data_IF_823651703751
#
_entry.id   IF_823651703751
#
_cell.length_a   1.000
_cell.length_b   1.000
_cell.length_c   1.000
_cell.angle_alpha   90.00
_cell.angle_beta   90.00
_cell.angle_gamma   90.00
#
_symmetry.space_group_name_H-M   'P 1'
#
loop_
_entity.id
_entity.type
_entity.pdbx_description
1 polymer ?
#
# COMPACT_ATOMS: atom_id res chain seq x y z
N UNK A 1 7.90 -4.77 5.97
CA UNK A 1 7.90 -5.22 5.01
C UNK A 1 8.72 -6.55 5.03
N UNK A 2 9.51 -7.50 5.90
CA UNK A 2 9.88 -8.84 6.15
C UNK A 2 8.11 -9.67 6.04
N UNK A 3 7.22 -9.26 6.66
CA UNK A 3 6.22 -9.57 6.25
C UNK A 3 5.46 -10.07 4.97
N UNK A 4 5.94 -9.25 4.04
CA UNK A 4 5.65 -9.42 2.63
C UNK A 4 6.44 -10.31 1.43
N UNK A 5 7.36 -10.34 2.03
CA UNK A 5 8.57 -11.11 1.04
C UNK A 5 8.50 -12.49 2.07
N UNK A 6 8.20 -12.88 3.32
CA UNK A 6 8.61 -14.29 3.52
C UNK A 6 7.28 -15.30 2.75
N UNK A 7 6.75 -15.46 2.01
CA UNK A 7 6.01 -16.02 0.67
C UNK A 7 6.28 -15.80 -0.49
N UNK A 8 7.55 -15.08 -0.62
CA UNK A 8 7.95 -15.41 -1.84
C UNK A 8 9.01 -16.03 -2.18
N UNK A 9 9.01 -16.59 -1.58
CA UNK A 9 10.42 -17.76 -1.91
C UNK A 9 10.10 -18.54 -2.48
N UNK A 10 9.11 -18.90 -3.06
CA UNK A 10 8.17 -19.56 -3.72
C UNK A 10 8.48 -19.06 -5.35
N UNK A 11 8.73 -18.31 -5.88
CA UNK A 11 9.53 -17.76 -7.08
C UNK A 11 11.04 -17.91 -7.23
N UNK A 12 11.55 -18.53 -8.27
CA UNK A 12 12.82 -18.60 -8.39
C UNK A 12 13.49 -17.56 -8.92
N UNK A 13 12.82 -16.55 -9.54
CA UNK A 13 13.37 -15.36 -9.63
C UNK A 13 12.60 -14.53 -9.49
N UNK A 14 12.48 -13.53 -8.93
CA UNK A 14 11.67 -12.32 -8.55
C UNK A 14 12.31 -10.82 -8.84
N UNK A 15 11.95 -10.20 -9.70
CA UNK A 15 12.08 -8.69 -9.37
C UNK A 15 10.80 -7.55 -8.86
N UNK A 16 11.07 -6.95 -8.10
CA UNK A 16 10.36 -6.08 -7.52
C UNK A 16 10.69 -4.34 -7.71
N UNK A 17 10.05 -4.50 -8.31
CA UNK A 17 10.35 -2.59 -8.72
C UNK A 17 9.75 -2.20 -7.72
N UNK A 18 10.29 -0.75 -6.87
CA UNK A 18 10.22 -0.48 -6.15
C UNK A 18 10.62 1.35 -6.32
N UNK A 19 9.41 2.20 -6.40
CA UNK A 19 9.42 3.50 -5.96
C UNK A 19 10.78 4.08 -5.37
N UNK A 20 12.03 4.87 -6.13
CA UNK A 20 12.89 5.56 -5.24
C UNK A 20 11.98 6.84 -4.06
N UNK A 21 13.06 6.97 -2.76
CA UNK A 21 12.19 8.30 -1.98
C UNK A 21 13.44 9.28 -2.03
N UNK A 22 13.20 10.31 -2.45
CA UNK A 22 13.78 11.41 -2.80
C UNK A 22 14.81 10.98 -4.18
N UNK A 23 16.38 11.73 -3.61
CA UNK A 23 17.20 11.38 -4.51
C UNK A 23 18.15 9.85 -4.86
N UNK A 24 17.55 9.53 -3.63
CA UNK A 24 18.10 8.12 -3.09
C UNK A 24 17.62 6.77 -3.39
N UNK A 25 18.12 6.06 -4.43
CA UNK A 25 18.04 4.42 -4.45
C UNK A 25 18.64 3.41 -3.55
N UNK A 26 19.24 3.84 -2.29
CA UNK A 26 19.81 3.35 -1.09
C UNK A 26 18.61 2.06 -0.97
N UNK A 27 18.94 0.88 -0.94
CA UNK A 27 17.60 -0.04 -0.88
C UNK A 27 17.96 -1.30 0.50
N UNK A 28 19.44 -0.45 1.37
CA UNK A 28 19.85 -0.74 2.78
C UNK A 28 18.45 -1.00 3.68
N UNK A 29 17.47 -0.77 3.84
CA UNK A 29 15.69 -1.03 4.67
C UNK A 29 15.99 -2.76 3.97
N UNK A 30 15.52 -2.54 2.57
CA UNK A 30 15.21 -3.76 1.62
C UNK A 30 15.47 -4.77 2.06
N UNK A 31 17.13 -4.59 1.92
CA UNK A 31 18.09 -5.66 1.73
C UNK A 31 18.06 -6.57 3.30
N UNK A 32 17.81 -5.58 4.74
CA UNK A 32 17.82 -5.91 5.57
C UNK A 32 16.46 -6.22 5.91
N UNK A 33 15.14 -6.25 5.42
CA UNK A 33 14.21 -6.52 5.53
C UNK A 33 14.04 -8.10 4.88
N UNK A 34 14.91 -8.53 4.09
CA UNK A 34 15.24 -9.73 3.05
C UNK A 34 15.71 -10.80 4.20
N UNK A 35 16.88 -10.09 5.00
CA UNK A 35 17.73 -10.96 5.94
C UNK A 35 17.05 -11.13 6.85
N UNK A 36 15.82 -10.66 7.38
CA UNK A 36 15.12 -10.70 8.61
C UNK A 36 13.94 -11.36 8.43
N UNK A 37 13.33 -11.67 6.81
CA UNK A 37 12.90 -12.43 5.99
C UNK A 37 13.12 -14.08 6.09
N UNK A 38 14.70 -14.23 5.55
CA UNK A 38 15.53 -15.37 5.45
C UNK A 38 15.87 -16.04 6.87
N UNK A 39 16.20 -15.55 7.67
CA UNK A 39 16.13 -15.99 9.23
C UNK A 39 15.04 -16.54 9.89
N UNK A 40 13.62 -15.86 9.61
CA UNK A 40 12.24 -15.87 10.02
C UNK A 40 11.72 -17.35 9.12
N UNK A 41 12.21 -17.41 8.16
CA UNK A 41 11.94 -18.55 7.34
C UNK A 41 12.57 -19.99 7.47
N UNK A 42 13.68 -19.50 8.34
CA UNK A 42 14.67 -20.82 8.93
C UNK A 42 14.45 -21.53 9.70
N UNK A 43 13.99 -20.61 10.76
CA UNK A 43 13.56 -21.40 12.40
C UNK A 43 11.82 -21.17 12.25
N UNK A 44 11.32 -21.18 10.88
CA UNK A 44 9.82 -21.50 10.69
C UNK A 44 9.23 -22.77 11.15
N UNK A 45 8.95 -23.22 11.94
CA UNK A 45 8.11 -24.96 11.37
C UNK A 45 6.61 -25.05 10.92
N UNK A 46 6.62 -23.55 10.03
CA UNK A 46 5.67 -23.75 9.13
C UNK A 46 6.14 -24.07 7.77
N UNK A 47 6.17 -25.12 6.91
CA UNK A 47 6.65 -25.63 5.40
C UNK A 47 6.72 -23.99 4.75
N UNK A 48 7.34 -23.12 5.01
CA UNK A 48 7.27 -21.85 3.85
C UNK A 48 8.28 -22.46 2.80
N UNK A 49 8.39 -21.67 1.68
CA UNK A 49 9.17 -22.06 1.07
C UNK A 49 10.49 -21.23 1.14
N UNK A 50 11.41 -21.94 0.60
CA UNK A 50 12.46 -21.69 0.94
C UNK A 50 13.35 -20.41 0.27
N UNK A 51 13.13 -19.25 0.79
CA UNK A 51 13.69 -17.94 0.62
C UNK A 51 14.88 -18.13 0.47
N UNK A 52 16.12 -18.81 0.30
CA UNK A 52 16.85 -18.73 -0.08
C UNK A 52 17.44 -19.64 -1.57
N UNK A 53 16.60 -20.28 -1.87
CA UNK A 53 16.03 -20.82 -3.22
C UNK A 53 15.85 -19.81 -3.91
N UNK A 54 15.60 -18.47 -3.45
CA UNK A 54 15.15 -17.39 -4.61
C UNK A 54 15.66 -16.77 -4.84
N UNK A 55 16.19 -15.88 -6.20
CA UNK A 55 17.01 -15.15 -6.54
C UNK A 55 16.05 -13.71 -6.60
N UNK A 56 15.89 -12.84 -5.50
CA UNK A 56 14.80 -11.81 -5.38
C UNK A 56 15.86 -10.40 -5.28
N UNK A 57 15.47 -9.82 -6.24
CA UNK A 57 16.35 -8.60 -6.33
C UNK A 57 14.95 -7.29 -6.46
N UNK A 58 15.52 -6.01 -5.84
CA UNK A 58 14.98 -5.04 -5.79
C UNK A 58 15.11 -4.14 -6.93
N UNK A 59 14.58 -3.73 -7.73
CA UNK A 59 15.17 -2.86 -8.81
C UNK A 59 14.25 -1.22 -8.09
N UNK A 60 14.96 -0.27 -7.42
CA UNK A 60 14.73 0.46 -7.29
C UNK A 60 14.79 2.13 -8.87
N UNK A 61 14.04 2.70 -8.88
CA UNK A 61 13.79 3.45 -9.71
C UNK A 61 12.91 4.71 -9.39
N UNK A 62 12.80 5.90 -10.29
CA UNK A 62 11.95 6.85 -10.06
C UNK A 62 10.63 6.68 -10.82
N UNK A 63 9.58 7.11 -10.36
CA UNK A 63 8.04 6.82 -10.19
C UNK A 63 8.43 7.39 -11.70
N UNK A 64 8.66 8.27 -12.38
CA UNK A 64 7.93 8.94 -13.15
C UNK A 64 8.34 7.55 -14.39
N UNK A 65 9.87 6.73 -14.22
CA UNK A 65 10.47 5.91 -15.22
C UNK A 65 8.66 4.84 -15.47
N UNK A 66 8.29 4.10 -14.24
CA UNK A 66 7.27 3.16 -14.79
C UNK A 66 5.89 3.75 -13.85
N UNK A 67 4.91 3.72 -14.72
CA UNK A 67 3.71 4.29 -14.17
C UNK A 67 2.83 3.65 -13.28
N UNK A 68 3.25 2.26 -13.32
CA UNK A 68 2.72 1.32 -12.26
C UNK A 68 3.10 1.74 -10.78
N UNK A 69 4.07 2.09 -10.75
CA UNK A 69 4.70 2.85 -9.30
C UNK A 69 3.77 3.62 -9.22
N UNK A 70 3.22 4.39 -9.50
CA UNK A 70 2.43 5.71 -9.53
C UNK A 70 1.03 5.07 -8.78
N UNK A 71 0.48 4.29 -9.29
CA UNK A 71 -0.39 3.80 -8.91
C UNK A 71 -1.25 3.73 -7.26
N UNK A 72 -0.27 3.68 -6.61
CA UNK A 72 -0.60 4.07 -5.23
C UNK A 72 -0.80 5.58 -4.66
N UNK A 73 -0.18 6.44 -5.61
CA UNK A 73 -0.27 8.02 -5.40
C UNK A 73 -0.78 7.94 -5.65
N UNK A 74 -1.64 7.96 -7.00
CA UNK A 74 -2.68 7.94 -7.46
C UNK A 74 -4.47 7.73 -6.82
N UNK A 75 -4.60 6.70 -6.45
CA UNK A 75 -5.23 5.66 -5.38
C UNK A 75 -5.40 6.71 -4.17
N UNK A 76 -4.48 7.42 -3.54
CA UNK A 76 -3.81 8.17 -2.06
C UNK A 76 -4.69 9.77 -2.56
N UNK A 77 -4.57 10.26 -3.74
CA UNK A 77 -4.63 11.37 -4.36
C UNK A 77 -6.28 11.21 -4.79
N UNK A 78 -7.01 10.37 -5.33
CA UNK A 78 -8.42 10.25 -5.06
C UNK A 78 -9.01 10.21 -4.14
N UNK A 79 -8.36 9.56 -2.73
CA UNK A 79 -9.02 9.53 -1.55
C UNK A 79 -9.06 11.04 -1.00
N UNK A 80 -7.90 11.98 -1.04
CA UNK A 80 -7.80 13.13 -0.53
C UNK A 80 -8.32 13.84 -1.23
N UNK A 81 -8.56 13.66 -2.68
CA UNK A 81 -9.61 14.68 -3.54
C UNK A 81 -11.03 14.40 -2.87
N UNK A 82 -11.71 13.60 -2.18
CA UNK A 82 -12.58 13.54 -1.90
C UNK A 82 -13.08 14.85 -0.10
N UNK A 83 -12.07 14.28 0.36
CA UNK A 83 -11.44 15.60 1.66
C UNK A 83 -11.36 16.53 1.68
N UNK A 84 -10.92 17.02 0.33
CA UNK A 84 -10.15 18.69 0.04
C UNK A 84 -10.76 19.16 -0.89
N UNK A 85 -11.67 18.33 -1.41
CA UNK A 85 -12.58 19.10 -2.78
C UNK A 85 -14.12 18.62 -3.14
N UNK A 86 -14.66 17.59 -2.19
CA UNK A 86 -15.24 16.50 -1.95
C UNK A 86 -15.73 15.84 -3.62
N UNK A 87 -14.50 16.08 -4.05
CA UNK A 87 -15.01 15.56 -5.63
C UNK A 87 -14.99 13.76 -5.75
N UNK A 88 -15.79 13.39 -5.87
CA UNK A 88 -15.59 11.83 -5.89
C UNK A 88 -15.95 10.70 -7.26
N UNK A 89 -15.69 11.51 -8.08
CA UNK A 89 -15.49 11.09 -9.68
C UNK A 89 -14.08 10.04 -9.01
N UNK A 90 -13.04 10.20 -8.82
CA UNK A 90 -11.82 9.20 -9.34
C UNK A 90 -11.83 8.20 -8.00
N UNK A 91 -12.60 8.71 -6.73
CA UNK A 91 -12.33 7.78 -5.82
C UNK A 91 -13.45 6.87 -5.92
N UNK A 92 -14.82 7.38 -6.95
CA UNK A 92 -15.63 5.95 -7.36
C UNK A 92 -15.62 5.24 -8.18
N UNK A 93 -14.73 5.73 -9.05
CA UNK A 93 -14.21 5.01 -10.36
C UNK A 93 -12.92 3.82 -9.71
N UNK A 94 -12.26 3.94 -8.63
CA UNK A 94 -11.29 3.11 -7.97
C UNK A 94 -12.41 2.08 -7.17
N UNK A 95 -13.06 2.59 -6.63
CA UNK A 95 -14.01 1.80 -5.51
C UNK A 95 -15.00 1.13 -6.56
N UNK A 96 -15.60 1.26 -7.38
CA UNK A 96 -16.28 0.43 -8.26
C UNK A 96 -15.71 -0.83 -9.05
N UNK A 97 -14.10 -0.42 -9.32
CA UNK A 97 -13.37 -1.40 -9.77
C UNK A 97 -12.73 -2.18 -8.39
N UNK A 98 -13.35 -1.97 -7.24
CA UNK A 98 -12.37 -2.81 -6.27
C UNK A 98 -11.64 -2.15 -5.75
N UNK A 99 -10.38 -1.39 -6.18
CA UNK A 99 -9.03 -0.99 -6.27
C UNK A 99 -8.45 -0.12 -4.74
N UNK A 100 -10.08 0.07 -4.06
CA UNK A 100 -9.84 0.59 -2.71
C UNK A 100 -11.01 -0.15 -1.39
N UNK A 101 -10.42 -0.97 -0.84
CA UNK A 101 -11.27 -1.94 -0.35
C UNK A 101 -11.86 -1.25 0.80
N UNK A 102 -10.85 -0.40 1.66
CA UNK A 102 -11.07 0.07 2.65
C UNK A 102 -10.46 1.70 3.13
N UNK A 103 -11.43 2.17 3.26
CA UNK A 103 -10.61 3.70 3.51
C UNK A 103 -10.96 3.88 5.23
N UNK A 104 -9.85 4.35 6.04
CA UNK A 104 -10.14 4.25 7.95
C UNK A 104 -9.73 6.04 7.65
N UNK A 105 -11.25 6.50 7.91
CA UNK A 105 -10.67 7.99 8.43
C UNK A 105 -10.27 8.08 10.10
N UNK A 106 -8.98 8.64 10.15
CA UNK A 106 -8.14 8.50 11.49
C UNK A 106 -9.05 9.69 12.04
N UNK A 107 -9.35 10.70 11.18
CA UNK A 107 -10.46 12.01 12.18
C UNK A 107 -11.12 11.91 12.33
N UNK A 108 -12.24 11.08 12.12
CA UNK A 108 -13.97 11.22 12.30
C UNK A 108 -13.67 10.42 14.01
N UNK A 109 -13.40 11.35 14.46
CA UNK A 109 -13.45 10.64 16.45
C UNK A 109 -14.72 11.01 16.68
N UNK A 110 -16.14 10.99 16.35
CA UNK A 110 -16.96 11.32 16.37
C UNK A 110 -17.91 9.56 15.88
N UNK A 111 -17.56 8.92 15.06
CA UNK A 111 -17.62 8.31 14.62
C UNK A 111 -16.96 6.62 14.63
N UNK A 112 -16.46 6.97 16.06
CA UNK A 112 -15.26 5.80 16.13
C UNK A 112 -16.15 4.49 16.76
N UNK A 113 -16.96 5.06 17.39
CA UNK A 113 -17.83 3.53 17.88
C UNK A 113 -18.82 2.67 16.73
N UNK A 114 -18.55 1.84 17.03
CA UNK A 114 -18.84 0.41 16.37
C UNK A 114 -18.07 0.25 14.78
N UNK A 115 -16.89 1.04 14.86
CA UNK A 115 -16.04 1.23 13.33
C UNK A 115 -16.76 1.85 12.24
N UNK A 116 -17.65 3.02 12.36
CA UNK A 116 -18.40 3.66 11.79
C UNK A 116 -17.38 4.54 11.16
N UNK A 117 -16.28 5.42 11.07
CA UNK A 117 -15.27 6.09 10.77
C UNK A 117 -14.74 4.86 9.66
N UNK A 118 -15.41 3.62 8.98
CA UNK A 118 -14.45 2.57 8.21
C UNK A 118 -15.55 2.49 7.10
N UNK A 119 -14.86 3.54 6.08
CA UNK A 119 -15.45 3.00 4.83
C UNK A 119 -14.85 2.06 3.07
N UNK A 120 -15.90 1.46 2.96
CA UNK A 120 -15.97 0.71 2.90
C UNK A 120 -16.86 0.76 1.21
N UNK A 121 -17.33 -0.23 0.42
CA UNK A 121 -18.03 -0.13 -1.02
C UNK A 121 -20.08 -0.36 -0.36
N UNK A 122 -19.84 -0.83 0.12
CA UNK A 122 -21.37 -0.60 1.39
C UNK A 122 -21.12 1.04 1.84
N UNK A 123 -20.42 1.48 2.18
CA UNK A 123 -20.24 2.67 3.19
C UNK A 123 -19.45 3.38 2.63
N UNK A 124 -19.35 4.19 1.19
CA UNK A 124 -18.15 4.84 0.33
C UNK A 124 -18.00 5.82 1.49
N UNK A 125 -16.92 6.73 1.04
CA UNK A 125 -17.08 8.32 1.21
C UNK A 125 -18.06 8.92 0.81
N UNK A 126 -18.47 10.03 1.13
CA UNK A 126 -19.08 11.09 0.34
C UNK A 126 -19.04 12.21 0.60
N UNK A 127 -19.67 13.04 0.09
CA UNK A 127 -19.68 14.97 0.20
C UNK A 127 -19.63 14.91 1.79
N UNK A 128 -20.29 14.35 2.61
CA UNK A 128 -20.64 15.14 4.15
C UNK A 128 -18.74 14.45 4.81
N UNK A 129 -17.74 13.73 4.14
CA UNK A 129 -17.00 13.65 4.55
C UNK A 129 -15.46 14.56 4.41
N UNK A 130 -16.27 15.93 3.13
CA UNK A 130 -15.35 17.02 2.70
C UNK A 130 -15.05 17.70 4.07
N UNK A 131 -13.77 18.03 4.45
CA UNK A 131 -12.87 18.87 5.45
C UNK A 131 -13.64 20.57 5.14
N UNK A 132 -14.91 21.39 4.67
CA UNK A 132 -15.11 22.40 5.16
C UNK A 132 -13.85 23.22 5.54
N UNK A 133 -13.53 23.86 5.07
CA UNK A 133 -12.86 24.84 5.35
C UNK A 133 -13.52 25.51 6.16
N UNK A 134 -13.50 25.71 8.03
CA UNK A 134 -14.10 26.76 8.39
C UNK A 134 -13.62 27.57 7.71
N UNK A 135 -14.11 29.11 7.46
CA UNK A 135 -14.43 30.15 7.19
C UNK A 135 -14.23 30.92 7.98
#
# INVERSE_FOLDING_TARGET
MSHLIKDKGKYPKLVLNIAGRGSTTSNVNLKRSLAIAQERTKNSTNNLPNIYASNIKFNTQPYSNEPLLAITDYALWAVQRVFEKGDLYFYNLLLDNNKIPLVLDLYDTEHYKNSENYHTKSKPLNIGCWLKTKK
#
